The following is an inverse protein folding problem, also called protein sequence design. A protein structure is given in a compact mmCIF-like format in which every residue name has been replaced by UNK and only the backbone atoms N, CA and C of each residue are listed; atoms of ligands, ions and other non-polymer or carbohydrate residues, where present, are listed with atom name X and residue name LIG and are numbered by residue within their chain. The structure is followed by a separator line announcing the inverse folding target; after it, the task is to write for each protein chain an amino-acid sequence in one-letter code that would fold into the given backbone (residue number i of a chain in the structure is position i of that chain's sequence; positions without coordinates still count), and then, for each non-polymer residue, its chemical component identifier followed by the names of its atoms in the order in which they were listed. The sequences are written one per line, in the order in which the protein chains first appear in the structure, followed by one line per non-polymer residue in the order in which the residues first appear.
data_IF_627284647245
#
_entry.id   IF_627284647245
#
_cell.length_a   1.000
_cell.length_b   1.000
_cell.length_c   1.000
_cell.angle_alpha   90.00
_cell.angle_beta   90.00
_cell.angle_gamma   90.00
#
_symmetry.space_group_name_H-M   'P 1'
#
loop_
_entity.id
_entity.type
_entity.pdbx_description
1 polymer ?
#
# COMPACT_ATOMS: atom_id res chain seq x y z
N UNK A 1 -7.95 20.78 -67.19
CA UNK A 1 -7.06 21.43 -66.10
C UNK A 1 -8.02 22.27 -64.90
N UNK A 2 -8.36 21.55 -63.88
CA UNK A 2 -9.65 22.40 -63.09
C UNK A 2 -9.12 21.41 -61.69
N UNK A 3 -8.64 22.92 -60.78
CA UNK A 3 -8.34 22.65 -59.61
C UNK A 3 -9.19 22.77 -58.48
N UNK A 4 -9.78 21.62 -57.73
CA UNK A 4 -10.86 21.82 -56.51
C UNK A 4 -10.27 22.56 -55.52
N UNK A 5 -11.52 24.00 -55.29
CA UNK A 5 -11.11 24.55 -54.16
C UNK A 5 -10.86 23.95 -52.66
N UNK A 6 -10.11 24.28 -51.74
CA UNK A 6 -9.63 24.16 -50.15
C UNK A 6 -10.77 24.65 -49.74
N UNK A 7 -11.74 24.24 -48.85
CA UNK A 7 -12.83 24.54 -47.82
C UNK A 7 -12.23 24.86 -46.59
N UNK A 8 -12.36 25.72 -45.83
CA UNK A 8 -11.54 26.43 -44.55
C UNK A 8 -12.34 26.36 -43.94
N UNK A 9 -12.26 25.36 -42.83
CA UNK A 9 -13.55 25.18 -41.62
C UNK A 9 -13.09 26.80 -40.56
N UNK A 10 -14.46 27.00 -40.63
CA UNK A 10 -14.46 28.25 -39.48
C UNK A 10 -14.28 27.57 -37.89
N UNK A 11 -14.08 28.38 -37.32
CA UNK A 11 -14.00 28.53 -35.76
C UNK A 11 -15.85 28.85 -35.26
N UNK A 12 -16.04 27.87 -34.05
CA UNK A 12 -16.79 28.01 -33.37
C UNK A 12 -17.29 29.58 -32.66
N UNK A 13 -18.28 30.24 -32.85
CA UNK A 13 -18.05 31.59 -32.17
C UNK A 13 -18.84 31.53 -30.28
N UNK A 14 -17.65 31.66 -29.97
CA UNK A 14 -18.59 32.01 -28.22
C UNK A 14 -19.26 33.38 -28.30
N UNK A 15 -20.72 33.37 -28.30
CA UNK A 15 -21.28 34.32 -27.65
C UNK A 15 -22.25 33.66 -26.32
N UNK A 16 -21.63 34.00 -24.64
CA UNK A 16 -22.27 35.93 -24.95
C UNK A 16 -23.50 35.56 -24.20
N UNK A 17 -23.35 35.34 -22.26
CA UNK A 17 -25.21 35.70 -22.13
C UNK A 17 -24.73 36.00 -20.44
N UNK A 18 -24.84 36.26 -19.52
CA UNK A 18 -25.38 38.00 -19.41
C UNK A 18 -24.66 37.91 -17.67
N UNK A 19 -24.32 39.60 -18.36
CA UNK A 19 -23.65 40.28 -16.60
C UNK A 19 -24.52 41.69 -16.52
N UNK A 20 -24.78 42.08 -15.69
CA UNK A 20 -25.58 43.42 -15.51
C UNK A 20 -27.26 43.05 -15.28
N UNK A 21 -27.79 44.13 -14.45
CA UNK A 21 -27.33 45.08 -12.93
C UNK A 21 -28.09 45.02 -11.72
N UNK A 22 -27.64 45.42 -10.71
CA UNK A 22 -27.46 46.97 -10.24
C UNK A 22 -28.30 46.58 -8.96
N UNK A 23 -27.66 47.06 -7.68
CA UNK A 23 -28.06 48.38 -6.63
C UNK A 23 -29.53 48.33 -5.95
N UNK A 24 -29.69 48.38 -4.75
CA UNK A 24 -29.23 48.57 -3.24
C UNK A 24 -30.60 48.83 -2.73
N UNK A 25 -30.72 49.56 -1.25
CA UNK A 25 -29.95 49.97 -0.48
C UNK A 25 -29.76 49.83 1.27
N UNK A 26 -28.74 50.71 1.37
CA UNK A 26 -28.31 50.73 2.94
C UNK A 26 -30.15 50.35 4.08
N UNK A 27 -29.68 49.85 5.55
CA UNK A 27 -30.51 50.25 6.50
C UNK A 27 -29.60 49.74 8.00
N UNK A 28 -29.19 50.67 8.75
CA UNK A 28 -29.04 50.78 9.90
C UNK A 28 -30.04 51.45 11.10
N UNK A 29 -30.34 50.73 11.47
CA UNK A 29 -29.94 50.88 13.22
C UNK A 29 -30.40 50.03 13.97
N UNK A 30 -29.58 50.19 15.06
CA UNK A 30 -29.28 49.79 16.40
C UNK A 30 -28.84 49.18 17.27
N UNK A 31 -28.09 49.86 18.17
CA UNK A 31 -26.68 49.25 19.16
C UNK A 31 -27.83 49.07 20.11
N UNK A 32 -28.83 47.77 20.55
CA UNK A 32 -29.15 47.42 21.97
C UNK A 32 -27.99 46.37 22.89
N UNK A 33 -27.47 46.23 23.36
CA UNK A 33 -26.36 45.93 24.51
C UNK A 33 -27.89 44.67 25.18
N UNK A 34 -27.14 43.66 24.77
CA UNK A 34 -27.70 42.19 25.72
C UNK A 34 -26.21 41.67 26.76
N UNK A 35 -26.70 41.55 27.73
CA UNK A 35 -25.73 41.09 28.81
C UNK A 35 -25.34 39.78 28.37
N UNK A 36 -23.57 39.57 28.12
CA UNK A 36 -22.66 38.17 28.22
C UNK A 36 -23.92 37.29 29.22
N UNK A 37 -24.40 36.11 28.36
CA UNK A 37 -24.08 35.08 29.21
C UNK A 37 -23.12 33.96 28.85
N UNK A 38 -22.63 33.45 29.74
CA UNK A 38 -21.04 32.60 29.11
C UNK A 38 -21.63 31.32 29.08
N UNK A 39 -22.03 30.86 28.05
CA UNK A 39 -22.73 29.38 27.49
C UNK A 39 -21.33 28.66 27.20
N UNK A 40 -20.68 28.12 27.91
CA UNK A 40 -19.67 26.81 27.66
C UNK A 40 -20.19 25.79 26.08
N UNK A 41 -19.55 26.20 25.16
CA UNK A 41 -19.59 25.56 24.46
C UNK A 41 -19.16 24.36 24.10
N UNK A 42 -19.86 23.22 24.95
CA UNK A 42 -19.41 21.65 24.85
C UNK A 42 -19.94 21.81 23.54
N UNK A 43 -18.79 21.18 22.60
CA UNK A 43 -18.34 20.82 21.54
C UNK A 43 -18.78 19.43 21.55
N UNK A 44 -20.19 18.92 20.68
CA UNK A 44 -20.74 17.58 20.63
C UNK A 44 -19.76 16.96 20.34
N UNK A 45 -18.70 15.68 21.49
CA UNK A 45 -17.52 14.79 21.10
C UNK A 45 -18.75 13.44 20.16
N UNK A 46 -18.85 13.75 19.20
CA UNK A 46 -19.37 12.81 18.21
C UNK A 46 -18.45 11.40 18.94
N UNK A 47 -19.66 10.19 18.68
CA UNK A 47 -19.34 9.30 19.94
C UNK A 47 -18.32 8.43 19.28
N UNK A 48 -17.14 8.49 19.59
CA UNK A 48 -16.03 8.10 20.09
C UNK A 48 -16.06 6.23 20.00
N UNK A 49 -15.69 5.44 18.98
CA UNK A 49 -15.64 4.21 18.73
C UNK A 49 -15.66 3.40 20.39
N UNK A 50 -15.98 2.40 21.05
CA UNK A 50 -15.96 2.11 21.88
C UNK A 50 -14.95 1.46 22.49
N UNK A 51 -13.71 1.73 23.04
CA UNK A 51 -12.48 2.17 23.60
C UNK A 51 -11.29 3.04 22.83
N UNK A 52 -11.56 3.88 21.87
CA UNK A 52 -11.12 5.14 21.77
C UNK A 52 -10.46 6.18 22.72
N UNK A 53 -11.37 6.47 23.60
CA UNK A 53 -11.44 6.88 25.16
C UNK A 53 -9.97 5.79 25.79
N UNK A 54 -10.57 5.16 26.08
CA UNK A 54 -9.91 4.40 27.27
C UNK A 54 -8.43 4.66 25.95
N UNK A 55 -7.77 4.27 24.62
CA UNK A 55 -6.82 4.08 24.20
C UNK A 55 -6.34 5.36 24.30
N UNK A 56 -6.67 6.17 24.20
CA UNK A 56 -6.04 7.64 24.14
C UNK A 56 -5.63 8.05 25.82
N UNK A 57 -6.13 7.77 26.95
CA UNK A 57 -5.92 7.71 28.15
C UNK A 57 -4.90 7.28 28.33
N UNK A 58 -4.68 5.58 27.99
CA UNK A 58 -3.52 5.21 27.87
C UNK A 58 -2.22 5.50 27.22
N UNK A 59 -2.50 5.75 26.47
CA UNK A 59 -1.63 6.78 25.75
C UNK A 59 -0.74 8.13 26.37
N UNK A 60 -1.85 8.72 26.88
CA UNK A 60 -1.49 9.69 27.85
C UNK A 60 -0.99 9.39 29.18
N UNK A 61 -1.26 8.30 29.95
CA UNK A 61 -0.61 8.21 31.08
C UNK A 61 0.49 7.74 30.54
N UNK A 62 1.35 6.66 29.59
CA UNK A 62 2.66 6.15 29.09
C UNK A 62 3.09 7.49 28.95
N UNK A 63 2.86 8.44 28.35
CA UNK A 63 3.69 9.52 27.58
C UNK A 63 3.91 10.17 29.54
N UNK A 64 3.09 10.52 30.40
CA UNK A 64 3.83 10.96 31.43
C UNK A 64 4.71 10.05 32.28
N UNK A 65 4.67 8.71 32.84
CA UNK A 65 5.43 7.89 32.58
C UNK A 65 6.73 8.62 32.51
N UNK A 66 6.73 8.48 30.99
CA UNK A 66 8.06 8.26 30.13
C UNK A 66 8.56 9.61 30.58
N UNK A 67 7.66 11.06 30.35
CA UNK A 67 8.26 11.87 30.90
C UNK A 67 9.11 12.26 32.15
N UNK A 68 8.35 11.76 33.24
CA UNK A 68 8.88 11.55 34.51
C UNK A 68 9.91 10.83 34.60
N UNK A 69 10.14 9.29 34.07
CA UNK A 69 11.57 8.91 34.48
C UNK A 69 12.31 10.23 33.44
N UNK A 70 12.25 11.04 32.09
CA UNK A 70 13.25 11.64 31.93
C UNK A 70 13.61 12.99 32.78
N UNK A 71 13.20 13.42 34.12
CA UNK A 71 13.44 13.99 34.98
C UNK A 71 14.18 13.39 35.69
N UNK A 72 13.98 11.67 35.68
CA UNK A 72 15.11 11.95 37.02
C UNK A 72 14.30 11.71 38.34
N UNK A 73 13.19 11.96 38.61
CA UNK A 73 12.70 12.59 39.76
C UNK A 73 11.80 11.57 40.43
N UNK A 74 12.44 10.76 41.21
CA UNK A 74 11.57 9.05 41.66
C UNK A 74 10.00 9.31 42.49
N UNK A 75 9.76 10.78 42.58
CA UNK A 75 8.34 11.28 42.94
C UNK A 75 7.57 11.34 42.02
N UNK A 76 8.28 12.18 41.03
CA UNK A 76 7.33 12.18 40.02
C UNK A 76 7.46 10.57 39.15
N UNK A 77 8.63 9.99 39.06
CA UNK A 77 7.78 8.28 38.54
C UNK A 77 6.51 7.63 39.17
N UNK A 78 6.71 7.94 40.28
CA UNK A 78 5.86 6.86 41.24
C UNK A 78 4.01 7.85 41.22
N UNK A 79 4.39 8.92 40.91
CA UNK A 79 2.80 9.45 40.29
C UNK A 79 2.25 9.43 39.25
N UNK A 80 3.38 9.20 38.41
CA UNK A 80 2.99 8.77 36.95
C UNK A 80 2.61 7.48 36.86
N UNK A 81 3.47 6.53 37.59
CA UNK A 81 3.08 5.14 37.20
C UNK A 81 1.86 4.48 38.30
N UNK A 82 1.32 5.66 39.56
CA UNK A 82 -0.08 5.08 39.48
C UNK A 82 -1.21 5.53 38.40
N UNK A 83 -0.62 6.80 37.58
CA UNK A 83 -1.47 7.32 36.99
C UNK A 83 -1.57 6.15 35.81
N UNK A 84 -0.41 5.82 35.60
CA UNK A 84 -0.86 4.22 34.55
C UNK A 84 -1.34 3.51 34.98
N UNK A 85 -1.03 2.53 36.03
CA UNK A 85 -1.75 1.75 36.44
C UNK A 85 -3.43 1.78 36.69
N UNK A 86 -3.49 2.94 37.21
CA UNK A 86 -5.18 3.10 37.44
C UNK A 86 -6.02 3.19 36.21
N UNK A 87 -5.26 3.53 35.03
CA UNK A 87 -5.42 3.38 33.77
C UNK A 87 -5.55 1.90 32.85
N UNK A 88 -4.46 1.18 33.11
CA UNK A 88 -4.47 -0.04 32.69
C UNK A 88 -4.95 -1.19 33.25
N UNK A 89 -4.74 -0.94 34.74
CA UNK A 89 -4.64 -1.88 35.38
C UNK A 89 -3.21 -3.26 35.92
N UNK A 90 -2.74 -2.70 34.99
CA UNK A 90 -0.84 -3.27 35.03
C UNK A 90 -0.19 -2.51 35.58
N UNK A 91 0.80 -3.17 36.65
CA UNK A 91 2.04 -2.20 37.13
C UNK A 91 3.24 -2.48 36.53
N UNK A 92 3.71 -0.65 35.67
CA UNK A 92 4.74 -1.21 34.86
C UNK A 92 6.22 -1.79 35.18
N UNK A 93 6.52 -2.69 34.18
CA UNK A 93 7.69 -3.55 34.70
C UNK A 93 8.69 -2.94 34.83
N UNK A 94 9.56 -2.09 36.14
CA UNK A 94 10.88 -1.74 36.15
C UNK A 94 11.91 -2.17 35.16
N UNK A 95 12.35 -2.02 34.00
CA UNK A 95 12.51 -2.34 33.04
C UNK A 95 12.46 -2.25 31.19
N UNK A 96 11.52 -2.20 31.25
CA UNK A 96 11.39 -1.36 29.73
C UNK A 96 11.54 -0.87 29.17
N UNK A 97 12.14 0.87 29.90
CA UNK A 97 11.97 1.99 29.62
C UNK A 97 13.33 2.58 29.89
N UNK A 98 14.08 1.73 29.93
CA UNK A 98 15.66 2.36 30.82
C UNK A 98 16.55 1.83 29.96
N UNK A 99 16.10 1.59 28.73
CA UNK A 99 17.46 1.04 27.50
C UNK A 99 17.43 1.72 26.12
N UNK A 100 18.22 2.83 26.78
CA UNK A 100 18.58 3.62 25.23
C UNK A 100 19.56 4.84 25.92
N UNK A 101 20.17 4.50 26.98
CA UNK A 101 21.28 5.86 27.56
C UNK A 101 22.66 5.03 28.02
N UNK A 102 23.69 3.99 26.57
CA UNK A 102 24.75 3.55 27.49
C UNK A 102 25.64 4.36 26.07
N UNK A 103 26.68 5.18 26.76
CA UNK A 103 28.07 5.66 25.40
C UNK A 103 28.59 4.79 24.52
N UNK A 104 29.07 5.05 23.50
CA UNK A 104 29.71 4.28 22.73
C UNK A 104 30.98 4.08 22.99
N UNK A 105 31.50 2.75 23.34
CA UNK A 105 33.24 2.56 22.99
C UNK A 105 33.51 2.70 22.26
N UNK A 106 34.44 3.99 22.38
CA UNK A 106 36.06 3.59 21.38
C UNK A 106 36.31 2.45 21.27
N UNK A 107 36.70 1.89 20.56
CA UNK A 107 38.28 0.84 20.62
C UNK A 107 38.52 0.87 19.09
N UNK A 108 39.34 1.50 19.10
CA UNK A 108 41.03 1.18 18.23
C UNK A 108 40.98 -0.15 17.47
N UNK A 109 41.71 -0.92 16.89
CA UNK A 109 42.32 -1.84 16.81
C UNK A 109 43.23 -1.75 15.02
N UNK A 110 43.93 -1.32 15.56
CA UNK A 110 44.82 -1.06 14.20
C UNK A 110 45.81 -2.93 14.44
N UNK A 111 45.65 -3.91 13.07
CA UNK A 111 47.18 -4.62 13.43
C UNK A 111 47.18 -5.69 12.55
N UNK A 112 47.70 -5.11 11.53
CA UNK A 112 48.73 -6.37 10.52
C UNK A 112 47.95 -7.48 9.94
N UNK A 113 47.85 -7.36 8.38
CA UNK A 113 47.85 -8.54 7.87
C UNK A 113 48.71 -7.92 6.37
N UNK A 114 49.93 -8.21 6.92
CA UNK A 114 51.02 -8.04 5.32
C UNK A 114 51.41 -9.23 4.47
N UNK A 115 51.65 -9.32 3.44
CA UNK A 115 51.81 -10.55 2.42
C UNK A 115 50.96 -11.10 1.78
N UNK A 116 51.33 -11.08 0.37
CA UNK A 116 52.86 -10.68 -0.55
C UNK A 116 52.06 -10.49 -1.93
N UNK A 117 52.17 -9.66 -3.05
CA UNK A 117 52.24 -9.52 -4.21
C UNK A 117 52.17 -10.57 -5.24
N UNK A 118 51.68 -11.12 -6.16
CA UNK A 118 51.79 -11.95 -7.16
C UNK A 118 50.64 -11.91 -7.94
N UNK A 119 51.14 -11.31 -9.05
CA UNK A 119 50.52 -11.44 -10.80
C UNK A 119 51.07 -11.18 -12.09
N UNK A 120 51.05 -11.14 -13.22
CA UNK A 120 50.32 -12.58 -13.89
C UNK A 120 51.22 -13.32 -14.65
N UNK A 121 50.05 -14.65 -15.09
CA UNK A 121 50.73 -15.41 -15.93
C UNK A 121 48.77 -15.15 -17.44
N UNK A 122 49.40 -14.65 -18.29
CA UNK A 122 48.49 -14.78 -19.68
C UNK A 122 49.98 -14.76 -20.66
N UNK A 123 49.79 -15.22 -22.29
CA UNK A 123 48.94 -16.10 -22.60
C UNK A 123 49.19 -17.36 -23.87
N UNK A 124 48.78 -17.90 -24.24
CA UNK A 124 48.40 -18.83 -25.43
C UNK A 124 47.39 -19.03 -25.94
N UNK A 125 46.78 -18.65 -27.09
CA UNK A 125 46.02 -18.91 -28.35
C UNK A 125 45.90 -19.72 -28.74
N UNK A 126 44.51 -20.28 -29.13
CA UNK A 126 43.91 -20.43 -30.83
C UNK A 126 43.30 -21.72 -29.93
N UNK A 127 41.76 -21.09 -30.85
CA UNK A 127 41.15 -21.27 -31.74
C UNK A 127 40.78 -22.30 -32.31
N UNK A 128 39.43 -22.84 -32.51
CA UNK A 128 38.17 -22.80 -33.17
C UNK A 128 37.55 -23.43 -32.90
N UNK A 129 35.58 -23.12 -33.01
CA UNK A 129 35.42 -23.58 -33.53
C UNK A 129 33.37 -23.32 -33.29
N UNK A 130 33.29 -22.44 -33.34
CA UNK A 130 31.57 -22.39 -33.57
C UNK A 130 30.78 -23.38 -34.83
N UNK A 131 29.33 -23.39 -34.17
CA UNK A 131 28.77 -22.73 -34.87
C UNK A 131 27.64 -21.95 -34.01
N UNK A 132 27.66 -20.91 -34.06
CA UNK A 132 26.18 -19.52 -34.44
C UNK A 132 25.03 -20.71 -34.32
N UNK A 133 24.37 -20.86 -33.19
CA UNK A 133 22.93 -20.50 -33.18
C UNK A 133 22.07 -19.14 -33.17
N UNK A 134 22.07 -18.12 -34.18
CA UNK A 134 21.57 -16.95 -33.71
C UNK A 134 19.99 -16.79 -33.29
N UNK A 135 19.87 -15.79 -32.44
CA UNK A 135 18.62 -16.00 -31.40
C UNK A 135 16.94 -15.69 -32.02
N UNK A 136 16.43 -16.78 -32.21
CA UNK A 136 15.04 -16.42 -32.30
C UNK A 136 14.20 -15.31 -31.21
N UNK A 137 13.97 -14.45 -31.50
CA UNK A 137 13.12 -13.28 -31.42
C UNK A 137 11.89 -14.25 -31.21
N UNK A 138 11.59 -14.61 -30.13
CA UNK A 138 9.75 -15.09 -29.39
C UNK A 138 9.31 -13.94 -28.50
N UNK A 139 9.10 -12.91 -29.34
CA UNK A 139 7.74 -12.06 -28.69
C UNK A 139 6.35 -12.83 -28.31
N UNK A 140 6.32 -13.00 -27.00
CA UNK A 140 5.03 -13.16 -26.46
C UNK A 140 3.97 -11.80 -26.55
N UNK A 141 3.30 -11.82 -28.09
CA UNK A 141 2.48 -11.83 -27.42
C UNK A 141 1.53 -11.91 -27.08
N UNK A 142 0.78 -11.10 -25.65
CA UNK A 142 -0.27 -11.19 -24.80
C UNK A 142 -1.30 -11.35 -25.10
N UNK A 143 -1.54 -12.51 -25.48
CA UNK A 143 -3.18 -13.30 -25.88
C UNK A 143 -3.88 -14.15 -24.61
N UNK A 144 -4.12 -13.74 -23.51
CA UNK A 144 -5.00 -15.10 -22.46
C UNK A 144 -5.04 -16.07 -22.34
N UNK A 145 -5.10 -17.26 -21.79
CA UNK A 145 -5.44 -18.69 -21.89
C UNK A 145 -4.40 -18.89 -20.38
N UNK A 146 -4.89 -18.45 -19.44
CA UNK A 146 -4.33 -18.52 -18.14
C UNK A 146 -5.02 -19.75 -17.41
N UNK A 147 -5.43 -20.44 -17.94
CA UNK A 147 -6.67 -21.45 -17.86
C UNK A 147 -5.52 -23.28 -17.78
N UNK A 148 -4.62 -23.32 -18.55
CA UNK A 148 -3.99 -24.38 -18.93
C UNK A 148 -2.91 -24.52 -18.11
N UNK A 149 -2.23 -23.18 -17.70
CA UNK A 149 -0.86 -23.02 -17.28
C UNK A 149 -0.70 -23.06 -15.69
N UNK A 150 0.39 -23.49 -15.27
CA UNK A 150 0.94 -23.91 -13.94
C UNK A 150 0.38 -22.62 -13.20
N UNK A 151 0.62 -21.14 -13.69
CA UNK A 151 0.71 -20.02 -13.42
C UNK A 151 -1.28 -19.87 -12.99
N UNK A 152 -2.07 -20.07 -13.83
CA UNK A 152 -3.50 -20.56 -13.95
C UNK A 152 -3.96 -21.02 -12.76
N UNK A 153 -3.22 -22.21 -12.40
CA UNK A 153 -4.16 -23.44 -11.33
C UNK A 153 -3.57 -23.25 -10.36
N UNK A 154 -2.76 -21.75 -10.39
CA UNK A 154 -2.23 -21.42 -8.87
C UNK A 154 -3.44 -20.33 -8.50
N UNK A 155 -3.72 -19.52 -9.25
CA UNK A 155 -4.61 -18.27 -9.50
C UNK A 155 -5.69 -18.75 -9.08
N UNK A 156 -6.18 -19.99 -9.89
CA UNK A 156 -7.82 -20.76 -9.37
C UNK A 156 -7.81 -21.27 -8.09
N UNK A 157 -6.23 -21.81 -7.56
CA UNK A 157 -6.66 -22.24 -6.12
C UNK A 157 -6.45 -21.61 -4.87
N UNK A 158 -5.71 -20.02 -5.04
CA UNK A 158 -5.97 -18.99 -4.45
C UNK A 158 -7.22 -18.71 -4.56
N UNK A 159 -8.13 -18.04 -5.28
CA UNK A 159 -9.64 -18.09 -5.34
C UNK A 159 -10.60 -18.91 -5.28
N UNK A 160 -10.21 -20.37 -4.77
CA UNK A 160 -11.12 -21.21 -4.22
C UNK A 160 -10.56 -20.91 -2.68
N UNK A 161 -9.20 -20.92 -2.87
CA UNK A 161 -8.88 -20.60 -0.88
C UNK A 161 -9.37 -19.32 -0.50
N UNK A 162 -9.46 -18.44 -0.82
CA UNK A 162 -9.56 -17.36 -0.48
C UNK A 162 -10.95 -16.68 -0.55
N UNK A 163 -11.69 -16.36 0.94
CA UNK A 163 -12.78 -16.38 1.13
C UNK A 163 -13.79 -15.07 0.84
N UNK A 164 -12.23 -14.15 0.41
CA UNK A 164 -12.30 -12.53 -0.06
C UNK A 164 -11.25 -12.46 -0.61
N UNK A 165 -12.00 -11.34 -1.71
CA UNK A 165 -10.65 -11.15 -2.41
C UNK A 165 -9.98 -10.20 -2.29
N UNK A 166 -8.16 -10.73 -2.70
CA UNK A 166 -7.58 -10.16 -1.19
C UNK A 166 -7.52 -10.75 -0.67
N UNK A 167 -7.94 -11.82 -0.02
CA UNK A 167 -7.19 -12.44 1.46
C UNK A 167 -5.88 -13.04 1.60
N UNK A 168 -5.84 -12.96 2.34
CA UNK A 168 -3.93 -13.85 2.37
C UNK A 168 -4.22 -15.32 2.52
N UNK A 169 -3.24 -16.00 1.96
CA UNK A 169 -3.70 -17.60 1.75
C UNK A 169 -2.20 -18.29 2.18
N UNK A 170 -1.97 -19.10 2.92
CA UNK A 170 -1.41 -20.17 3.22
C UNK A 170 -0.60 -20.41 2.34
N UNK A 171 1.04 -20.42 2.29
CA UNK A 171 1.41 -21.35 0.91
C UNK A 171 1.43 -23.37 1.25
N UNK A 172 1.09 -23.93 2.49
CA UNK A 172 0.97 -25.13 3.07
C UNK A 172 -0.14 -25.15 2.47
N UNK A 173 -1.62 -24.39 2.12
CA UNK A 173 -3.08 -24.79 1.92
C UNK A 173 -2.76 -24.74 0.54
N UNK A 174 -2.23 -23.60 0.16
CA UNK A 174 -1.85 -23.53 -1.76
C UNK A 174 -1.36 -24.98 -2.42
N UNK A 175 -0.10 -25.04 -1.46
CA UNK A 175 0.40 -26.55 -1.41
C UNK A 175 -0.29 -28.05 -1.63
N UNK A 176 -1.12 -28.27 -0.82
CA UNK A 176 -2.39 -29.35 -0.36
C UNK A 176 -2.87 -29.32 -1.40
N UNK A 177 -3.27 -28.12 -1.82
CA UNK A 177 -4.40 -27.93 -3.14
C UNK A 177 -4.14 -28.33 -4.37
N UNK A 178 -2.55 -28.28 -4.98
CA UNK A 178 -1.68 -28.27 -5.85
C UNK A 178 -0.61 -29.68 -6.04
N UNK A 179 -1.17 -30.47 -5.08
CA UNK A 179 -0.44 -31.79 -5.25
C UNK A 179 0.20 -32.26 -5.96
N UNK A 180 -0.70 -32.03 -6.96
CA UNK A 180 -0.56 -32.54 -8.46
C UNK A 180 1.09 -31.84 -9.06
N UNK A 181 1.41 -30.81 -8.58
CA UNK A 181 2.47 -29.98 -9.42
C UNK A 181 4.29 -30.34 -8.62
N UNK A 182 4.97 -30.25 -9.07
CA UNK A 182 6.51 -30.36 -8.90
C UNK A 182 6.70 -29.13 -7.57
N UNK A 183 7.29 -29.43 -6.49
CA UNK A 183 7.86 -28.80 -5.77
C UNK A 183 8.75 -27.51 -6.16
N UNK A 184 9.37 -27.57 -7.06
CA UNK A 184 10.59 -26.91 -7.26
C UNK A 184 9.91 -25.95 -8.48
N UNK A 185 9.08 -26.64 -9.26
CA UNK A 185 8.40 -25.85 -10.51
C UNK A 185 7.16 -25.06 -10.12
N UNK A 186 6.37 -25.26 -8.92
CA UNK A 186 5.87 -24.64 -8.43
C UNK A 186 6.38 -22.98 -8.02
N UNK A 187 7.06 -23.53 -6.89
CA UNK A 187 8.20 -22.30 -5.97
C UNK A 187 8.97 -21.33 -7.46
N UNK A 188 9.25 -22.10 -8.41
CA UNK A 188 10.04 -21.20 -9.55
C UNK A 188 8.73 -20.20 -10.20
N UNK A 189 7.55 -20.85 -10.72
CA UNK A 189 6.28 -20.41 -11.11
C UNK A 189 5.84 -18.71 -10.19
N UNK A 190 5.90 -19.50 -8.70
CA UNK A 190 5.51 -18.04 -7.49
C UNK A 190 6.33 -17.14 -7.95
N UNK A 191 7.99 -17.65 -7.75
CA UNK A 191 8.99 -16.19 -8.07
C UNK A 191 8.70 -15.44 -9.32
N UNK A 192 8.75 -16.01 -10.48
CA UNK A 192 7.86 -15.14 -11.62
C UNK A 192 6.81 -14.85 -11.50
N UNK A 193 5.60 -14.87 -11.26
CA UNK A 193 4.29 -14.58 -10.80
C UNK A 193 5.02 -13.11 -10.08
N UNK A 194 5.58 -13.58 -8.65
CA UNK A 194 5.84 -12.13 -8.16
C UNK A 194 7.11 -10.96 -8.54
N UNK A 195 7.42 -11.60 -9.46
CA UNK A 195 8.57 -10.67 -10.34
C UNK A 195 7.53 -10.20 -11.80
N UNK A 196 6.89 -10.59 -11.76
CA UNK A 196 5.90 -10.53 -13.53
C UNK A 196 5.31 -9.50 -13.24
N UNK A 197 4.10 -9.75 -12.23
CA UNK A 197 2.78 -9.27 -11.72
C UNK A 197 2.93 -7.96 -10.42
N UNK A 198 2.99 -7.11 -10.67
CA UNK A 198 2.70 -6.24 -9.05
C UNK A 198 1.38 -6.44 -8.23
N UNK A 199 0.55 -7.25 -8.86
CA UNK A 199 -0.80 -7.40 -7.99
C UNK A 199 -0.20 -9.06 -7.24
N UNK A 200 0.28 -9.30 -6.87
CA UNK A 200 0.88 -10.27 -6.30
C UNK A 200 1.98 -10.16 -5.22
N UNK A 201 1.20 -10.61 -4.12
CA UNK A 201 2.03 -10.23 -2.87
C UNK A 201 2.13 -11.25 -1.80
N UNK A 202 3.39 -11.23 -1.34
CA UNK A 202 4.03 -11.87 -0.67
C UNK A 202 4.28 -11.72 0.86
N UNK A 203 4.56 -12.84 1.97
CA UNK A 203 4.54 -11.72 3.34
C UNK A 203 5.10 -13.06 4.27
N UNK A 204 5.91 -12.58 5.32
CA UNK A 204 6.61 -13.65 6.12
C UNK A 204 5.65 -13.66 7.19
N UNK A 205 5.39 -14.92 7.32
CA UNK A 205 4.19 -14.81 8.41
C UNK A 205 5.08 -14.21 9.66
N UNK A 206 4.05 -13.78 10.68
CA UNK A 206 4.21 -12.40 11.88
C UNK A 206 4.70 -13.84 12.83
N UNK A 207 3.56 -14.63 13.02
CA UNK A 207 3.74 -15.43 14.31
C UNK A 207 4.79 -16.74 14.03
N UNK A 208 6.15 -15.69 14.33
CA UNK A 208 7.05 -17.01 13.55
C UNK A 208 7.57 -17.84 15.00
N UNK A 209 6.79 -18.25 15.58
CA UNK A 209 6.99 -19.12 16.90
C UNK A 209 6.06 -20.26 16.84
N UNK A 210 5.05 -19.94 15.50
CA UNK A 210 3.42 -20.83 15.25
C UNK A 210 4.22 -21.79 14.11
N UNK A 211 5.26 -21.53 13.06
CA UNK A 211 5.41 -22.18 12.37
C UNK A 211 5.96 -23.31 12.90
N UNK A 212 5.23 -24.11 11.34
CA UNK A 212 5.75 -26.18 11.60
C UNK A 212 6.83 -26.23 10.91
N UNK A 213 7.41 -27.36 10.56
CA UNK A 213 8.15 -27.51 9.72
C UNK A 213 7.61 -27.98 8.63
N UNK A 214 6.28 -27.96 8.19
CA UNK A 214 6.00 -28.00 6.92
C UNK A 214 5.36 -26.53 6.32
N UNK A 215 5.22 -25.64 7.15
CA UNK A 215 5.45 -24.39 6.57
C UNK A 215 6.26 -23.77 6.23
N UNK A 216 7.88 -24.23 7.14
CA UNK A 216 9.09 -23.66 6.41
C UNK A 216 9.28 -24.63 5.31
N UNK A 217 9.10 -25.85 4.99
CA UNK A 217 9.07 -26.29 4.41
C UNK A 217 8.75 -25.96 2.66
N UNK A 218 7.26 -25.40 3.10
CA UNK A 218 6.43 -24.92 2.03
C UNK A 218 6.62 -23.47 1.36
N UNK A 219 7.20 -23.11 2.30
CA UNK A 219 7.61 -21.32 2.07
C UNK A 219 8.63 -21.09 0.86
N UNK A 220 8.57 -19.97 0.56
CA UNK A 220 9.26 -19.10 -0.92
C UNK A 220 10.31 -18.23 -0.26
N UNK A 221 11.37 -18.89 -0.91
CA UNK A 221 12.60 -17.77 -0.71
C UNK A 221 11.98 -16.54 -1.45
N UNK A 222 12.26 -15.43 -1.25
CA UNK A 222 11.90 -13.75 -1.95
C UNK A 222 12.94 -12.81 -1.62
N UNK A 223 14.00 -12.74 -2.11
CA UNK A 223 15.05 -11.49 -1.91
C UNK A 223 15.67 -11.85 -0.88
N UNK A 224 15.98 -13.32 -0.40
CA UNK A 224 16.72 -14.09 1.05
C UNK A 224 15.43 -14.18 1.64
N UNK A 225 14.28 -13.63 2.17
CA UNK A 225 13.56 -14.33 3.48
C UNK A 225 12.68 -15.05 2.80
N UNK A 226 12.66 -15.88 3.54
CA UNK A 226 10.92 -16.99 3.24
C UNK A 226 9.75 -16.36 4.06
N UNK A 227 9.35 -16.69 2.50
CA UNK A 227 7.94 -16.23 3.07
C UNK A 227 7.09 -17.10 2.69
N UNK A 228 5.85 -16.84 3.65
CA UNK A 228 4.48 -18.52 4.17
C UNK A 228 3.28 -18.00 3.72
N UNK A 229 3.13 -16.74 3.70
CA UNK A 229 1.55 -16.55 3.04
C UNK A 229 1.86 -15.53 1.72
N UNK A 230 0.73 -15.81 0.92
CA UNK A 230 0.50 -14.91 -0.44
C UNK A 230 -0.80 -14.17 -1.06
N UNK A 231 -0.64 -13.14 -1.03
CA UNK A 231 -1.97 -12.23 -1.59
C UNK A 231 -2.15 -11.96 -3.04
N UNK A 232 -3.46 -12.41 -3.51
CA UNK A 232 -3.13 -11.96 -4.94
C UNK A 232 -4.70 -10.75 -5.28
N UNK A 233 -4.05 -9.25 -5.06
CA UNK A 233 -5.01 -8.32 -5.52
C UNK A 233 -5.63 -8.75 -7.15
N UNK A 234 -6.93 -7.87 -7.05
CA UNK A 234 -7.60 -7.63 -8.69
C UNK A 234 -6.28 -6.52 -9.01
N UNK A 235 -5.94 -7.09 -10.62
CA UNK A 235 -5.28 -6.59 -11.51
C UNK A 235 -5.96 -5.11 -11.73
N UNK A 236 -4.99 -4.09 -11.11
CA UNK A 236 -5.27 -2.79 -11.75
C UNK A 236 -5.08 -2.24 -13.20
N UNK A 237 -6.07 -1.93 -13.11
CA UNK A 237 -6.33 -1.43 -14.88
C UNK A 237 -6.18 0.41 -14.94
N UNK A 238 -4.84 0.41 -15.32
CA UNK A 238 -4.62 1.88 -15.47
C UNK A 238 -5.52 2.34 -16.30
N UNK A 239 -5.78 2.13 -17.40
CA UNK A 239 -6.31 2.21 -18.42
C UNK A 239 -7.78 2.83 -18.48
N UNK A 240 -8.45 2.21 -17.33
CA UNK A 240 -9.82 2.46 -16.77
C UNK A 240 -10.13 3.76 -16.84
N UNK A 241 -8.84 4.67 -15.99
CA UNK A 241 -9.27 5.89 -15.79
C UNK A 241 -9.55 6.84 -17.57
N UNK A 242 -8.34 6.67 -18.04
CA UNK A 242 -8.35 7.13 -19.71
C UNK A 242 -9.45 6.66 -20.02
N UNK A 243 -10.06 5.90 -19.98
CA UNK A 243 -11.41 5.22 -20.87
C UNK A 243 -12.79 6.37 -20.17
N UNK A 244 -12.73 6.24 -18.81
CA UNK A 244 -13.20 7.00 -18.39
C UNK A 244 -13.48 8.89 -18.13
N UNK A 245 -12.09 9.56 -18.46
CA UNK A 245 -11.99 10.88 -18.72
C UNK A 245 -12.42 10.71 -20.54
N UNK A 246 -11.95 9.45 -21.41
CA UNK A 246 -12.69 9.62 -22.82
C UNK A 246 -14.36 9.65 -23.38
N UNK A 247 -14.93 9.01 -22.53
CA UNK A 247 -16.25 8.67 -22.23
C UNK A 247 -17.20 9.61 -21.51
N UNK A 248 -16.47 10.31 -20.75
CA UNK A 248 -16.44 11.54 -19.58
C UNK A 248 -17.70 10.29 -18.31
N UNK A 249 -17.40 10.96 -17.41
CA UNK A 249 -17.69 9.70 -16.22
C UNK A 249 -19.67 9.59 -16.24
N UNK A 250 -20.37 10.32 -17.17
CA UNK A 250 -21.66 10.06 -16.63
C UNK A 250 -22.25 8.95 -18.00
N UNK A 251 -21.00 8.54 -18.82
CA UNK A 251 -21.14 7.87 -20.09
C UNK A 251 -20.43 6.44 -19.97
N UNK A 252 -19.33 6.32 -18.83
CA UNK A 252 -18.54 5.51 -18.43
C UNK A 252 -19.09 3.81 -17.79
N UNK A 253 -18.85 2.65 -18.06
CA UNK A 253 -19.39 1.30 -18.11
C UNK A 253 -19.27 1.31 -16.34
N UNK A 254 -20.12 0.70 -15.58
CA UNK A 254 -20.10 0.83 -14.22
C UNK A 254 -18.49 0.19 -14.15
N UNK A 255 -18.41 -0.70 -14.55
CA UNK A 255 -16.62 -1.41 -14.31
C UNK A 255 -15.55 -0.58 -14.53
N UNK A 256 -15.72 0.20 -15.42
CA UNK A 256 -14.77 1.57 -15.40
C UNK A 256 -14.47 2.66 -14.62
N UNK A 257 -15.87 2.63 -13.90
CA UNK A 257 -15.73 3.45 -12.89
C UNK A 257 -15.17 2.52 -11.43
N UNK A 258 -15.70 1.51 -11.42
CA UNK A 258 -15.37 0.77 -10.14
C UNK A 258 -13.90 0.92 -10.35
N UNK A 259 -13.48 0.48 -11.34
CA UNK A 259 -11.85 0.15 -11.85
C UNK A 259 -10.93 1.60 -11.96
N UNK A 260 -11.58 2.76 -12.34
CA UNK A 260 -10.76 3.93 -12.24
C UNK A 260 -10.92 4.37 -11.06
N UNK A 261 -11.59 3.82 -9.61
CA UNK A 261 -11.37 4.67 -8.22
C UNK A 261 -10.46 3.52 -7.72
N UNK A 262 -9.64 2.41 -8.15
CA UNK A 262 -8.50 1.44 -7.64
C UNK A 262 -7.23 2.09 -7.79
N UNK A 263 -7.09 3.17 -8.74
CA UNK A 263 -6.23 4.28 -9.47
C UNK A 263 -6.08 4.83 -8.50
N UNK A 264 -4.61 4.87 -7.51
CA UNK A 264 -4.20 6.10 -6.83
C UNK A 264 -4.08 6.99 -7.05
N UNK A 265 -3.71 7.44 -8.43
CA UNK A 265 -3.60 8.50 -9.61
C UNK A 265 -4.57 9.01 -9.94
N UNK A 266 -5.72 8.64 -9.94
CA UNK A 266 -7.14 9.41 -9.98
C UNK A 266 -7.06 10.61 -9.18
N UNK A 267 -7.07 11.60 -9.99
CA UNK A 267 -7.40 13.44 -9.16
C UNK A 267 -8.64 13.42 -8.60
N UNK A 268 -8.16 13.92 -7.25
CA UNK A 268 -9.50 13.67 -6.34
C UNK A 268 -10.80 14.28 -6.65
N UNK A 269 -10.48 15.61 -8.15
CA UNK A 269 -11.85 15.77 -8.80
C UNK A 269 -12.90 14.62 -8.91
N UNK A 270 -11.76 14.03 -10.19
CA UNK A 270 -12.62 13.16 -10.56
C UNK A 270 -12.63 11.76 -10.42
N UNK A 271 -12.49 11.74 -9.06
CA UNK A 271 -12.38 10.36 -7.92
C UNK A 271 -13.84 11.12 -7.47
N UNK A 272 -14.04 12.19 -6.73
CA UNK A 272 -15.88 12.55 -6.05
C UNK A 272 -16.63 11.97 -7.50
N UNK A 273 -16.30 13.08 -8.70
CA UNK A 273 -17.86 12.97 -9.90
C UNK A 273 -17.43 11.32 -10.11
N UNK A 274 -17.01 10.57 -10.14
CA UNK A 274 -17.25 8.67 -10.20
C UNK A 274 -18.11 8.69 -8.99
N UNK A 275 -17.87 8.94 -7.43
CA UNK A 275 -18.83 8.12 -6.57
C UNK A 275 -20.17 8.93 -6.90
N UNK A 276 -19.92 10.22 -7.41
CA UNK A 276 -21.27 11.25 -7.44
C UNK A 276 -22.16 9.91 -8.69
N UNK A 277 -21.76 9.58 -9.04
CA UNK A 277 -22.26 8.83 -10.21
C UNK A 277 -22.69 7.31 -10.05
N UNK A 278 -21.49 6.64 -9.31
CA UNK A 278 -22.02 5.38 -8.98
C UNK A 278 -23.36 5.41 -7.96
N UNK A 279 -22.95 6.21 -7.02
CA UNK A 279 -24.09 6.84 -6.17
C UNK A 279 -25.57 7.26 -6.95
N UNK A 280 -25.41 8.13 -7.65
CA UNK A 280 -26.50 8.56 -8.91
C UNK A 280 -27.03 7.08 -9.16
N UNK A 281 -26.15 6.07 -9.85
CA UNK A 281 -26.63 4.64 -10.55
C UNK A 281 -26.77 3.44 -9.49
N UNK A 282 -27.14 3.95 -7.94
CA UNK A 282 -27.08 2.67 -7.19
C UNK A 282 -25.89 1.48 -7.10
N UNK A 283 -25.28 1.93 -7.55
CA UNK A 283 -23.93 1.02 -7.63
C UNK A 283 -23.27 0.75 -6.17
N UNK A 284 -23.49 1.23 -5.28
CA UNK A 284 -22.96 1.46 -3.76
C UNK A 284 -23.47 1.76 -2.32
#
# INVERSE_FOLDING_TARGET
MTRPRAVTPQPPTWWGRDKAQINAPRGEPGCVAQPLKADAGATDAAAAPPGARLRQQRSRARRGLEAAYATGDPAAVATAAAKYTAVTGDQPEVGQFAGDLHAPPASTNSGQFAGELTTPHEPTAAEESMPKSEPQASKPEPAGTSSGSTEGRVRDAVVKLAKEEGEWVGLVDLRKALGDVDHDELTRVLRDMNRDDPNVHFVPEDNRKALTDEDHAAAVEIGGDAQHIMRIERPRDTSAKDRVQTAGVGNASPDDLAQALRDPLTPSRTYDEIRAEQKRRGLT
#
